data_IF_802570424395
#
_entry.id   IF_802570424395
#
_cell.length_a   1.000
_cell.length_b   1.000
_cell.length_c   1.000
_cell.angle_alpha   90.00
_cell.angle_beta   90.00
_cell.angle_gamma   90.00
#
_symmetry.space_group_name_H-M   'P 1'
#
loop_
_entity.id
_entity.type
_entity.pdbx_description
1 polymer ?
#
# COMPACT_ATOMS: atom_id res chain seq x y z
N UNK A 1 -20.30 -2.78 16.53
CA UNK A 1 -19.66 -1.67 16.39
C UNK A 1 -17.95 -1.62 16.07
N UNK A 2 -17.59 -0.60 15.37
CA UNK A 2 -16.47 0.09 14.62
C UNK A 2 -15.74 -0.03 16.17
N UNK A 3 -14.50 -1.13 15.43
CA UNK A 3 -13.74 -1.81 17.36
C UNK A 3 -12.44 -0.09 16.65
N UNK A 4 -12.31 0.82 18.04
CA UNK A 4 -11.41 1.54 17.30
C UNK A 4 -9.80 0.68 17.37
N UNK A 5 -9.16 1.11 16.78
CA UNK A 5 -7.88 0.58 16.96
C UNK A 5 -6.66 1.86 16.60
N UNK A 6 -6.16 1.92 18.05
CA UNK A 6 -4.79 3.11 18.14
C UNK A 6 -3.90 2.49 18.68
N UNK A 7 -2.55 3.25 18.33
CA UNK A 7 -1.00 3.12 18.81
C UNK A 7 -0.02 3.52 18.12
N UNK A 8 0.79 3.06 18.19
CA UNK A 8 2.04 3.06 17.79
C UNK A 8 2.97 2.08 17.15
N UNK A 9 4.03 2.53 16.31
CA UNK A 9 4.97 1.50 15.55
C UNK A 9 6.06 2.10 15.49
N UNK A 10 6.78 1.78 16.25
CA UNK A 10 8.71 2.01 16.25
C UNK A 10 9.54 0.83 15.30
N UNK A 11 10.42 1.24 14.47
CA UNK A 11 11.24 -0.06 14.25
C UNK A 11 12.67 0.66 14.97
N UNK A 12 13.34 0.07 15.64
CA UNK A 12 14.35 -0.37 16.26
C UNK A 12 15.28 -1.19 15.65
N UNK A 13 16.63 -0.38 16.28
CA UNK A 13 17.83 -0.43 14.72
C UNK A 13 18.66 -2.27 14.94
N UNK A 14 18.20 -2.29 13.88
CA UNK A 14 19.54 -3.63 13.47
C UNK A 14 18.30 -4.82 14.11
N UNK A 15 17.00 -4.49 15.02
CA UNK A 15 16.23 -5.42 15.84
C UNK A 15 14.87 -6.16 15.27
N UNK A 16 14.32 -4.82 14.40
CA UNK A 16 12.87 -4.99 14.08
C UNK A 16 12.17 -3.81 14.17
N UNK A 17 10.92 -4.33 15.00
CA UNK A 17 10.27 -3.12 15.53
C UNK A 17 8.76 -3.72 16.54
N UNK A 18 8.45 -2.77 17.09
CA UNK A 18 7.49 -3.10 17.97
C UNK A 18 5.95 -2.03 17.84
N UNK A 19 4.93 -2.76 17.55
CA UNK A 19 3.67 -2.01 17.38
C UNK A 19 2.66 -2.55 18.95
N UNK A 20 2.86 -0.88 19.52
CA UNK A 20 2.35 -1.09 21.13
C UNK A 20 0.49 -0.19 20.59
N UNK A 21 -0.06 -0.89 20.97
CA UNK A 21 -1.55 -0.91 20.77
C UNK A 21 -2.30 -0.41 21.58
N UNK A 22 -3.30 0.39 22.27
CA UNK A 22 -3.77 0.90 23.23
C UNK A 22 -5.47 0.73 23.18
N UNK A 23 -5.68 0.74 21.89
CA UNK A 23 -7.46 -0.24 21.84
C UNK A 23 -7.28 -0.66 20.49
N UNK A 24 -8.24 -1.97 20.56
CA UNK A 24 -9.34 -1.97 21.80
C UNK A 24 -9.08 -2.73 23.54
N UNK A 25 -8.26 -3.30 23.05
CA UNK A 25 -7.22 -3.70 24.14
C UNK A 25 -5.29 -3.28 24.57
N UNK A 26 -4.65 -2.84 25.66
CA UNK A 26 -3.46 -2.93 25.22
C UNK A 26 -2.43 -4.16 24.84
N UNK A 27 -1.90 -4.06 23.45
CA UNK A 27 -1.22 -5.10 23.18
C UNK A 27 0.01 -4.88 22.56
N UNK A 28 1.31 -5.34 22.70
CA UNK A 28 3.05 -5.43 21.83
C UNK A 28 2.56 -6.46 21.24
N UNK A 29 2.92 -6.20 19.75
CA UNK A 29 3.67 -7.18 18.59
C UNK A 29 4.69 -6.76 18.22
N UNK A 30 5.81 -7.80 17.99
CA UNK A 30 7.07 -7.42 17.66
C UNK A 30 6.83 -7.54 16.41
N UNK A 31 7.61 -6.73 15.56
CA UNK A 31 7.46 -6.44 14.00
C UNK A 31 8.76 -6.82 13.77
N UNK A 32 8.67 -7.86 12.30
CA UNK A 32 10.29 -8.58 12.26
C UNK A 32 11.02 -7.92 10.78
N UNK A 33 12.57 -8.26 11.35
CA UNK A 33 13.68 -6.90 10.66
C UNK A 33 13.38 -6.15 9.65
N UNK A 34 12.76 -6.97 8.42
CA UNK A 34 12.48 -6.10 6.95
C UNK A 34 11.08 -5.90 7.13
N UNK A 35 10.26 -5.92 7.59
CA UNK A 35 8.43 -5.38 7.97
C UNK A 35 9.33 -3.59 7.08
N UNK A 36 8.30 -3.20 6.46
CA UNK A 36 8.25 -1.80 5.71
C UNK A 36 6.63 -1.30 6.44
N UNK A 37 6.53 -0.16 6.96
CA UNK A 37 5.71 0.86 6.49
C UNK A 37 5.10 1.33 5.18
N UNK A 38 3.79 1.59 5.69
CA UNK A 38 3.23 2.22 4.41
C UNK A 38 3.82 3.02 2.96
N UNK A 39 3.95 4.02 3.38
CA UNK A 39 4.92 4.73 2.81
C UNK A 39 6.15 4.56 2.37
N UNK A 40 7.02 3.66 2.85
CA UNK A 40 7.78 3.21 2.40
C UNK A 40 7.75 2.19 1.58
N UNK A 41 6.95 1.02 1.57
CA UNK A 41 6.53 0.19 0.50
C UNK A 41 5.77 0.61 -0.71
N UNK A 42 4.99 1.91 -0.71
CA UNK A 42 4.97 2.56 -1.80
C UNK A 42 6.50 3.18 -2.87
N UNK A 43 6.44 3.54 -2.07
CA UNK A 43 8.12 3.95 -2.00
C UNK A 43 8.91 2.98 -3.13
N UNK A 44 9.22 2.18 -2.41
CA UNK A 44 10.04 0.40 -2.96
C UNK A 44 9.36 -0.12 -4.20
N UNK A 45 7.94 0.20 -4.17
CA UNK A 45 7.26 -0.09 -5.58
C UNK A 45 7.56 0.45 -6.60
N UNK A 46 7.63 2.15 -6.40
CA UNK A 46 7.90 2.99 -7.15
C UNK A 46 9.40 3.03 -7.29
N UNK A 47 10.62 2.63 -6.72
CA UNK A 47 11.76 2.48 -6.99
C UNK A 47 11.76 0.85 -8.09
N UNK A 48 11.06 0.05 -7.54
CA UNK A 48 11.09 -1.21 -8.00
C UNK A 48 10.46 -1.03 -9.92
N UNK A 49 9.35 -0.11 -9.79
CA UNK A 49 9.27 0.28 -11.35
C UNK A 49 9.69 0.68 -12.14
N UNK A 50 10.53 1.91 -11.40
CA UNK A 50 11.44 2.89 -12.38
C UNK A 50 12.85 1.94 -12.48
N UNK A 51 13.10 1.08 -11.90
CA UNK A 51 14.29 -0.16 -11.97
C UNK A 51 14.02 -0.94 -13.07
N UNK A 52 12.59 -0.96 -13.46
CA UNK A 52 12.15 -2.00 -14.24
C UNK A 52 12.17 -3.08 -13.77
N UNK A 53 11.99 -3.75 -12.70
CA UNK A 53 11.75 -4.87 -11.92
C UNK A 53 10.24 -4.91 -11.83
N UNK A 54 9.50 -6.64 -12.12
CA UNK A 54 8.05 -6.63 -12.29
C UNK A 54 7.54 -6.97 -11.45
N UNK A 55 8.60 -7.30 -10.21
CA UNK A 55 7.34 -8.44 -8.82
C UNK A 55 8.31 -7.45 -7.49
N UNK A 56 7.90 -7.21 -6.49
CA UNK A 56 8.08 -6.87 -5.36
C UNK A 56 7.66 -7.96 -4.15
N UNK A 57 7.97 -8.06 -3.24
CA UNK A 57 7.08 -9.08 -2.49
C UNK A 57 7.85 -8.25 -0.44
N UNK A 58 6.94 -8.01 0.16
CA UNK A 58 7.71 -7.57 1.20
C UNK A 58 6.32 -7.41 2.42
N UNK A 59 6.87 -7.78 3.79
CA UNK A 59 6.00 -7.22 4.65
C UNK A 59 5.87 -6.17 5.11
N UNK A 60 4.24 -5.87 5.28
CA UNK A 60 3.92 -4.41 5.51
C UNK A 60 2.77 -4.57 6.77
N UNK A 61 3.35 -3.42 7.87
CA UNK A 61 2.70 -3.02 9.21
C UNK A 61 1.54 -1.78 8.45
N UNK A 62 0.38 -1.79 8.63
CA UNK A 62 -0.09 -0.67 8.17
C UNK A 62 -1.01 -0.02 9.67
N UNK A 63 -1.08 -1.23 10.46
CA UNK A 63 -1.77 -0.79 12.09
C UNK A 63 -3.02 -0.31 12.10
N UNK A 64 -3.98 -1.61 10.84
CA UNK A 64 -5.34 -1.38 10.84
C UNK A 64 -5.92 -2.29 11.68
N UNK A 65 -5.13 -3.81 11.91
CA UNK A 65 -6.01 -4.23 13.13
C UNK A 65 -5.05 -4.79 14.16
N UNK A 66 -5.51 -5.22 15.13
CA UNK A 66 -4.42 -5.72 16.48
C UNK A 66 -3.63 -6.93 15.93
N UNK A 67 -2.97 -7.04 14.16
CA UNK A 67 -2.15 -7.90 14.25
C UNK A 67 -0.60 -7.77 13.48
N UNK A 68 0.16 -8.62 13.25
CA UNK A 68 1.36 -8.14 13.06
C UNK A 68 1.66 -7.48 11.20
N UNK A 69 2.95 -7.55 10.96
CA UNK A 69 2.95 -7.40 9.90
C UNK A 69 2.46 -8.34 8.63
N UNK A 70 1.65 -8.13 7.93
CA UNK A 70 1.51 -8.58 6.63
C UNK A 70 2.47 -9.39 5.21
N UNK A 71 2.43 -10.26 4.40
CA UNK A 71 2.64 -10.85 3.59
C UNK A 71 2.10 -9.58 2.50
N UNK A 72 2.64 -8.91 1.39
CA UNK A 72 1.94 -8.48 0.17
C UNK A 72 3.13 -8.42 -0.87
N UNK A 73 2.48 -9.39 -2.06
CA UNK A 73 3.45 -9.21 -3.52
C UNK A 73 2.66 -8.46 -4.33
N UNK A 74 3.19 -7.15 -5.15
CA UNK A 74 3.39 -6.41 -5.89
C UNK A 74 3.56 -7.06 -7.53
N UNK A 75 2.69 -7.11 -8.31
CA UNK A 75 3.22 -7.50 -9.71
C UNK A 75 2.87 -6.15 -10.25
N UNK A 76 4.08 -5.82 -10.94
CA UNK A 76 4.01 -4.53 -11.73
C UNK A 76 4.43 -4.89 -13.28
N UNK A 77 3.39 -3.64 -13.80
CA UNK A 77 2.82 -3.77 -15.63
C UNK A 77 4.04 -3.09 -15.44
N UNK A 78 3.61 -2.63 -17.27
CA UNK A 78 4.85 -1.81 -18.57
C UNK A 78 4.40 -0.34 -17.92
N UNK A 79 5.08 0.38 -18.04
CA UNK A 79 5.31 2.66 -17.84
C UNK A 79 4.40 2.75 -18.70
N UNK A 80 3.31 3.40 -17.75
CA UNK A 80 2.54 4.23 -19.13
C UNK A 80 3.15 5.49 -18.96
N UNK A 81 3.54 6.05 -20.24
CA UNK A 81 3.66 7.70 -20.38
C UNK A 81 2.70 8.70 -19.67
N UNK A 82 3.46 9.74 -19.48
CA UNK A 82 2.45 10.88 -19.08
C UNK A 82 1.26 10.99 -20.19
N UNK A 83 0.09 11.46 -19.79
CA UNK A 83 -0.86 12.23 -20.75
C UNK A 83 -0.49 13.65 -21.39
N UNK A 84 -0.56 13.69 -22.75
CA UNK A 84 -0.37 14.68 -23.40
C UNK A 84 -1.43 15.72 -23.49
N UNK A 85 -3.10 15.03 -22.82
CA UNK A 85 -4.22 15.74 -22.90
C UNK A 85 -4.12 16.68 -21.56
N UNK A 86 -4.97 18.01 -22.14
CA UNK A 86 -4.99 19.24 -21.29
C UNK A 86 -6.10 18.83 -20.30
N UNK A 87 -7.36 17.84 -20.96
CA UNK A 87 -8.07 17.94 -19.57
C UNK A 87 -8.07 17.06 -18.44
N UNK A 88 -6.89 16.06 -18.73
CA UNK A 88 -5.91 15.43 -17.38
C UNK A 88 -5.42 16.53 -16.21
N UNK A 89 -5.89 16.38 -15.10
CA UNK A 89 -5.32 17.07 -14.45
C UNK A 89 -4.26 16.86 -14.05
N UNK A 90 -3.17 18.07 -13.84
CA UNK A 90 -1.76 18.28 -13.77
C UNK A 90 -1.05 17.06 -13.07
N UNK A 91 -1.42 16.90 -11.88
CA UNK A 91 -0.94 15.90 -11.13
C UNK A 91 -0.80 14.66 -11.45
N UNK A 92 -1.75 14.12 -12.41
CA UNK A 92 -1.31 12.75 -13.41
C UNK A 92 -1.03 12.83 -14.81
N UNK A 93 -0.92 13.95 -15.06
CA UNK A 93 0.22 14.44 -16.37
C UNK A 93 1.83 13.90 -16.04
N UNK A 94 1.59 12.52 -15.77
CA UNK A 94 3.20 11.80 -15.06
C UNK A 94 3.10 10.71 -15.47
N UNK A 95 4.01 10.00 -15.46
CA UNK A 95 4.12 8.75 -16.11
C UNK A 95 3.86 7.35 -14.74
N UNK A 96 3.23 6.33 -15.23
CA UNK A 96 2.20 5.58 -14.17
C UNK A 96 2.80 3.95 -14.55
N UNK A 97 2.53 2.96 -13.54
CA UNK A 97 2.37 1.50 -14.12
C UNK A 97 0.81 1.13 -13.16
N UNK A 98 0.47 0.27 -14.22
CA UNK A 98 -0.26 -0.50 -13.58
C UNK A 98 0.03 -1.64 -12.28
N UNK A 99 -0.03 -1.72 -11.57
CA UNK A 99 0.15 -2.58 -10.06
C UNK A 99 -1.36 -3.49 -9.67
N UNK A 100 -0.87 -4.77 -9.57
CA UNK A 100 -1.56 -5.09 -8.27
C UNK A 100 -0.77 -6.02 -7.25
N UNK A 101 -1.71 -5.54 -6.11
CA UNK A 101 -0.99 -5.85 -4.73
C UNK A 101 -2.09 -7.19 -4.63
N UNK A 102 -1.43 -8.57 -4.24
CA UNK A 102 -1.93 -9.32 -3.12
C UNK A 102 -1.81 -9.71 -1.77
N UNK A 103 -2.09 -9.63 -0.92
CA UNK A 103 -2.35 -9.70 0.50
C UNK A 103 -2.56 -10.49 1.12
N UNK A 104 -1.57 -11.27 2.34
CA UNK A 104 -1.69 -12.54 2.56
C UNK A 104 -1.61 -12.35 4.01
N UNK A 105 -2.57 -12.31 4.84
CA UNK A 105 -2.94 -12.51 6.48
C UNK A 105 -2.44 -13.41 6.98
N UNK A 106 -2.85 -13.68 8.22
CA UNK A 106 -2.54 -15.13 9.04
C UNK A 106 -3.47 -16.55 8.61
N UNK A 107 -4.56 -15.87 7.61
CA UNK A 107 -5.51 -17.05 7.48
C UNK A 107 -5.14 -17.41 5.95
N UNK A 108 -4.81 -16.50 5.05
CA UNK A 108 -4.27 -17.21 3.73
C UNK A 108 -2.93 -17.96 3.87
N UNK A 109 -1.97 -17.86 4.94
CA UNK A 109 -1.05 -18.61 4.51
C UNK A 109 -1.26 -20.22 4.64
N UNK A 110 -2.39 -20.66 4.83
CA UNK A 110 -2.43 -21.96 4.72
C UNK A 110 -3.16 -22.41 3.28
N UNK A 111 -3.94 -21.72 2.87
CA UNK A 111 -4.82 -22.01 1.49
C UNK A 111 -4.22 -21.40 -0.09
N UNK A 112 -2.91 -20.43 0.56
CA UNK A 112 -1.82 -20.24 -0.84
C UNK A 112 -2.76 -19.04 -1.85
N UNK A 113 -4.10 -18.60 -0.92
CA UNK A 113 -4.80 -17.82 -2.06
C UNK A 113 -4.41 -16.21 -0.93
N UNK A 114 -4.72 -15.26 -1.64
CA UNK A 114 -4.49 -13.78 -0.91
C UNK A 114 -5.97 -13.65 -0.39
N UNK A 115 -5.91 -12.96 0.88
CA UNK A 115 -7.17 -12.84 1.56
C UNK A 115 -7.79 -11.14 0.81
N UNK A 116 -7.21 -11.04 -0.19
CA UNK A 116 -7.85 -9.83 -1.41
C UNK A 116 -6.93 -9.10 -2.03
N UNK A 117 -7.43 -9.05 -3.19
CA UNK A 117 -6.18 -8.14 -3.82
C UNK A 117 -6.69 -6.88 -4.30
N UNK A 118 -5.75 -5.81 -4.49
CA UNK A 118 -5.80 -4.72 -5.17
C UNK A 118 -5.20 -3.99 -6.36
N UNK A 119 -6.34 -3.96 -7.65
CA UNK A 119 -5.50 -3.21 -8.54
C UNK A 119 -5.51 -1.85 -8.23
N UNK A 120 -4.27 -1.24 -8.91
CA UNK A 120 -5.02 0.03 -9.04
C UNK A 120 -3.44 0.29 -10.09
N UNK A 121 -3.78 1.77 -10.73
CA UNK A 121 -2.48 2.64 -11.86
C UNK A 121 -1.97 3.39 -10.49
N UNK A 122 -0.45 3.50 -10.56
CA UNK A 122 0.27 4.33 -9.70
C UNK A 122 1.44 4.67 -10.20
N UNK A 123 0.74 6.20 -10.01
CA UNK A 123 1.93 7.40 -10.63
C UNK A 123 2.89 7.81 -9.63
N UNK A 124 4.09 8.15 -10.63
CA UNK A 124 5.49 8.52 -9.70
C UNK A 124 5.47 9.44 -8.40
N UNK A 125 4.48 9.76 -8.60
CA UNK A 125 3.96 10.93 -7.56
C UNK A 125 3.44 10.28 -5.99
N UNK A 126 3.00 9.15 -6.46
CA UNK A 126 2.32 8.06 -5.22
C UNK A 126 0.91 8.05 -5.82
N UNK A 127 0.23 9.28 -6.37
CA UNK A 127 -1.40 9.28 -6.90
C UNK A 127 -1.25 7.91 -7.23
N UNK A 128 -2.97 7.05 -6.81
CA UNK A 128 -3.00 6.17 -7.16
C UNK A 128 -4.58 6.51 -7.74
N UNK A 129 -5.27 6.04 -9.12
CA UNK A 129 -6.30 5.81 -9.40
C UNK A 129 -6.49 4.37 -10.20
N UNK A 130 -7.80 4.34 -10.58
CA UNK A 130 -8.35 3.07 -11.25
C UNK A 130 -8.64 1.85 -9.85
N UNK A 131 -8.68 2.33 -9.04
CA UNK A 131 -8.62 1.25 -7.72
C UNK A 131 -9.49 0.30 -7.98
N UNK A 132 -9.40 -0.93 -8.13
CA UNK A 132 -10.20 -2.29 -7.93
C UNK A 132 -9.57 -3.59 -7.34
N UNK A 133 -10.76 -3.53 -5.81
CA UNK A 133 -10.75 -4.28 -4.39
C UNK A 133 -10.97 -5.41 -5.38
N UNK A 134 -10.42 -7.00 -5.07
CA UNK A 134 -11.19 -8.03 -5.46
C UNK A 134 -11.21 -9.08 -3.99
N UNK A 135 -11.97 -8.81 -3.34
CA UNK A 135 -12.49 -9.60 -2.04
C UNK A 135 -12.55 -11.53 -2.68
N UNK A 136 -12.81 -11.64 -3.99
CA UNK A 136 -12.71 -12.65 -4.25
C UNK A 136 -14.75 -13.54 -4.53
N UNK A 137 -15.66 -12.68 -3.84
CA UNK A 137 -17.11 -13.07 -3.84
C UNK A 137 -17.80 -11.97 -3.86
N UNK A 138 -17.26 -10.56 -4.04
CA UNK A 138 -17.36 -9.54 -4.76
C UNK A 138 -15.84 -8.35 -4.97
N UNK A 139 -16.26 -7.41 -6.01
CA UNK A 139 -15.48 -6.63 -6.42
C UNK A 139 -15.88 -5.12 -6.09
N UNK A 140 -15.13 -4.71 -5.92
CA UNK A 140 -15.51 -2.84 -5.68
C UNK A 140 -14.55 -1.88 -6.61
N UNK A 141 -14.99 -1.64 -7.76
CA UNK A 141 -14.15 -0.52 -8.37
C UNK A 141 -14.57 0.97 -7.83
N UNK A 142 -13.44 1.77 -7.73
CA UNK A 142 -13.31 3.03 -6.67
C UNK A 142 -12.87 3.97 -8.25
N UNK A 143 -13.58 4.74 -8.37
CA UNK A 143 -12.87 6.01 -9.34
C UNK A 143 -12.52 7.21 -8.65
N UNK A 144 -11.52 7.83 -9.47
CA UNK A 144 -11.50 8.84 -8.36
C UNK A 144 -11.62 9.99 -9.17
N UNK A 145 -12.32 11.18 -8.23
CA UNK A 145 -13.32 11.82 -8.57
C UNK A 145 -12.70 13.66 -8.75
N UNK A 146 -12.05 13.70 -7.54
CA UNK A 146 -11.11 14.97 -7.59
C UNK A 146 -9.88 14.74 -7.07
N UNK A 147 -8.78 15.56 -7.77
CA UNK A 147 -7.59 15.65 -6.58
C UNK A 147 -6.77 16.76 -6.93
N UNK A 148 -6.32 17.50 -5.77
CA UNK A 148 -5.93 18.75 -5.50
C UNK A 148 -4.74 18.32 -5.20
N UNK A 149 -3.97 19.73 -5.06
CA UNK A 149 -2.31 19.93 -4.52
C UNK A 149 -3.06 20.93 -3.40
N UNK A 150 -1.93 20.49 -2.71
CA UNK A 150 -1.59 20.88 -0.96
C UNK A 150 -1.28 22.41 -1.28
N UNK A 151 -1.46 23.39 -0.62
CA UNK A 151 -1.50 24.65 -0.90
C UNK A 151 0.07 24.71 0.10
N UNK A 152 1.07 25.23 -0.92
CA UNK A 152 2.37 25.10 -0.48
C UNK A 152 2.51 25.70 1.29
N UNK A 153 2.77 25.25 1.61
CA UNK A 153 2.90 25.77 3.61
C UNK A 153 3.72 26.90 3.91
N UNK A 154 5.01 27.29 2.81
CA UNK A 154 5.43 28.67 2.63
C UNK A 154 6.48 28.29 3.75
N UNK A 155 7.15 27.04 3.64
CA UNK A 155 8.29 26.77 4.49
C UNK A 155 10.14 27.06 3.73
#
# INVERSE_FOLDING_TARGET
GSENVSGRAERKAGEGGLASFAQPTPEKIDLPKDFMFPTEHTLAILTAAESGKRFLAAKVFDGNEVEGAMEITAAIGSRIPASAETDVPELLRRPSWPVRLAFFGAKAQASGQPDYELGLRLYDNGIATDLKLDYGDFVVDATLEKVEALSDPGC
#
